data_IF_372480129653
#
_entry.id   IF_372480129653
#
_cell.length_a   1.000
_cell.length_b   1.000
_cell.length_c   1.000
_cell.angle_alpha   90.00
_cell.angle_beta   90.00
_cell.angle_gamma   90.00
#
_symmetry.space_group_name_H-M   'P 1'
#
loop_
_entity.id
_entity.type
_entity.pdbx_description
1 polymer ?
#
# COMPACT_ATOMS: atom_id res chain seq x y z
N UNK A 1 4.56 59.07 27.84
CA UNK A 1 3.94 59.06 26.79
C UNK A 1 5.18 57.63 26.36
N UNK A 2 4.65 56.52 26.04
CA UNK A 2 3.34 55.71 25.80
C UNK A 2 4.19 54.58 24.48
N UNK A 3 4.97 53.92 24.68
CA UNK A 3 5.17 53.11 23.85
C UNK A 3 4.02 51.87 23.38
N UNK A 4 3.46 52.26 22.09
CA UNK A 4 2.60 51.84 21.30
C UNK A 4 3.35 50.42 20.05
N UNK A 5 3.08 49.41 20.69
CA UNK A 5 4.02 48.30 19.70
C UNK A 5 2.65 47.67 18.63
N UNK A 6 2.76 48.06 18.11
CA UNK A 6 1.64 47.52 16.44
C UNK A 6 1.66 46.27 16.65
N UNK A 7 1.60 45.32 17.62
CA UNK A 7 1.32 44.25 17.35
C UNK A 7 0.56 43.85 15.90
N UNK A 8 1.03 42.07 14.93
CA UNK A 8 0.10 42.59 13.94
C UNK A 8 -1.15 41.94 14.43
N UNK A 9 -2.02 42.35 14.13
CA UNK A 9 -3.54 42.18 14.66
C UNK A 9 -4.20 40.86 13.46
N UNK A 10 -3.61 40.59 12.63
CA UNK A 10 -4.15 39.71 11.73
C UNK A 10 -4.19 38.02 12.26
N UNK A 11 -3.12 37.60 12.17
CA UNK A 11 -2.75 36.30 13.11
C UNK A 11 -3.44 35.76 13.91
N UNK A 12 -3.39 36.80 15.05
CA UNK A 12 -4.25 36.15 16.19
C UNK A 12 -5.74 36.38 15.70
N UNK A 13 -6.44 37.04 14.90
CA UNK A 13 -7.71 37.03 15.12
C UNK A 13 -8.37 36.05 13.83
N UNK A 14 -7.26 35.22 13.09
CA UNK A 14 -7.65 34.72 12.03
C UNK A 14 -7.69 33.03 13.04
N UNK A 15 -6.11 32.93 14.03
CA UNK A 15 -6.33 31.73 15.04
C UNK A 15 -7.50 31.70 15.82
N UNK A 16 -8.53 32.90 16.43
CA UNK A 16 -9.31 33.35 17.08
C UNK A 16 -11.13 32.45 16.71
N UNK A 17 -10.84 33.09 15.13
CA UNK A 17 -11.76 32.75 14.45
C UNK A 17 -11.90 31.47 13.85
N UNK A 18 -10.72 30.71 13.90
CA UNK A 18 -10.66 29.54 13.27
C UNK A 18 -10.95 28.36 14.72
N UNK A 19 -10.73 28.72 15.52
CA UNK A 19 -10.76 28.00 16.98
C UNK A 19 -11.93 28.00 16.92
N UNK A 20 -12.64 29.61 17.25
CA UNK A 20 -14.12 29.02 17.41
C UNK A 20 -15.02 28.47 16.49
N UNK A 21 -14.69 28.97 15.09
CA UNK A 21 -15.57 28.56 14.49
C UNK A 21 -15.95 26.93 14.12
N UNK A 22 -14.40 26.11 14.08
CA UNK A 22 -14.14 24.74 14.49
C UNK A 22 -15.43 24.07 15.97
N UNK A 23 -15.15 25.06 17.08
CA UNK A 23 -16.04 24.90 18.39
C UNK A 23 -17.20 25.11 18.11
N UNK A 24 -18.20 25.70 17.21
CA UNK A 24 -19.39 25.75 16.73
C UNK A 24 -19.63 24.46 15.83
N UNK A 25 -19.11 24.44 15.34
CA UNK A 25 -19.02 23.12 13.88
C UNK A 25 -18.84 21.82 14.74
N UNK A 26 -18.10 21.55 15.98
CA UNK A 26 -18.17 20.28 16.83
C UNK A 26 -19.63 20.22 17.87
N UNK A 27 -19.82 21.13 18.34
CA UNK A 27 -20.90 21.42 19.11
C UNK A 27 -22.59 21.33 18.42
N UNK A 28 -22.49 21.57 17.33
CA UNK A 28 -23.61 21.46 16.71
C UNK A 28 -23.61 20.26 15.83
N UNK A 29 -22.54 19.13 15.90
CA UNK A 29 -22.62 18.16 15.45
C UNK A 29 -22.99 16.98 16.66
N UNK A 30 -22.49 17.48 17.94
CA UNK A 30 -22.91 17.03 18.93
C UNK A 30 -24.10 16.90 19.34
N UNK A 31 -24.95 18.10 19.29
CA UNK A 31 -26.18 18.59 20.10
C UNK A 31 -27.09 17.20 18.72
N UNK A 32 -26.58 17.26 17.26
CA UNK A 32 -27.36 16.74 16.36
C UNK A 32 -27.50 15.05 16.53
N UNK A 33 -26.56 14.46 16.73
CA UNK A 33 -26.21 12.85 16.68
C UNK A 33 -26.17 12.57 17.97
N UNK A 34 -25.93 13.10 19.29
CA UNK A 34 -25.92 12.86 20.80
C UNK A 34 -24.70 11.84 20.66
N UNK A 35 -23.52 11.68 19.91
CA UNK A 35 -23.21 10.71 19.66
C UNK A 35 -21.63 11.49 19.09
N UNK A 36 -20.80 11.40 19.91
CA UNK A 36 -18.96 11.71 19.29
C UNK A 36 -18.71 10.80 18.70
N UNK A 37 -19.18 9.39 18.36
CA UNK A 37 -18.69 8.84 17.54
C UNK A 37 -18.65 9.01 16.12
N UNK A 38 -19.09 9.66 15.67
CA UNK A 38 -19.00 10.02 13.82
C UNK A 38 -17.92 11.33 14.09
N UNK A 39 -17.66 11.90 14.68
CA UNK A 39 -16.25 12.89 15.03
C UNK A 39 -15.09 12.11 14.84
N UNK A 40 -15.04 10.87 15.80
CA UNK A 40 -13.84 10.24 15.73
C UNK A 40 -13.68 9.32 14.33
N UNK A 41 -14.78 8.99 14.02
CA UNK A 41 -15.03 7.97 12.55
C UNK A 41 -14.38 8.62 11.48
N UNK A 42 -15.08 9.78 11.25
CA UNK A 42 -14.49 11.11 9.96
C UNK A 42 -13.05 11.28 10.42
N UNK A 43 -12.32 11.87 11.77
CA UNK A 43 -10.79 11.64 11.88
C UNK A 43 -10.13 10.78 11.48
N UNK A 44 -10.39 9.21 11.67
CA UNK A 44 -9.63 8.43 11.54
C UNK A 44 -10.37 8.02 9.87
N UNK A 45 -10.82 8.23 9.13
CA UNK A 45 -10.63 8.30 7.65
C UNK A 45 -9.60 9.06 7.38
N UNK A 46 -10.34 10.28 7.44
CA UNK A 46 -9.15 11.53 7.03
C UNK A 46 -7.72 11.03 7.30
N UNK A 47 -7.12 10.95 8.40
CA UNK A 47 -6.10 10.28 9.26
C UNK A 47 -5.59 8.72 8.30
N UNK A 48 -6.41 8.35 8.18
CA UNK A 48 -6.03 7.01 6.98
C UNK A 48 -5.85 7.42 5.52
N UNK A 49 -6.72 8.20 5.15
CA UNK A 49 -6.45 8.45 3.60
C UNK A 49 -5.05 9.70 3.72
N UNK A 50 -4.84 10.58 4.41
CA UNK A 50 -3.48 11.03 4.45
C UNK A 50 -1.98 10.03 5.07
N UNK A 51 -2.52 8.90 5.89
CA UNK A 51 -1.72 8.12 5.81
C UNK A 51 -1.24 7.17 4.17
N UNK A 52 -2.21 6.56 4.06
CA UNK A 52 -2.05 5.82 3.11
C UNK A 52 -1.68 6.95 1.82
N UNK A 53 -1.46 7.99 1.41
CA UNK A 53 -0.98 8.91 0.35
C UNK A 53 0.69 8.80 0.45
N UNK A 54 1.27 9.03 2.03
CA UNK A 54 2.57 9.12 2.20
C UNK A 54 2.64 7.71 2.18
N UNK A 55 2.73 6.45 2.75
CA UNK A 55 3.29 5.23 2.67
C UNK A 55 3.52 4.56 1.13
N UNK A 56 3.07 5.15 0.32
CA UNK A 56 2.98 4.23 -1.22
C UNK A 56 4.19 5.50 -2.22
N UNK A 57 5.06 6.15 -1.13
CA UNK A 57 6.68 6.28 -2.28
C UNK A 57 6.93 5.41 -2.59
N UNK A 58 6.96 4.96 -4.01
CA UNK A 58 8.23 4.22 -4.07
C UNK A 58 9.68 4.89 -3.81
N UNK A 59 10.41 4.16 -3.25
CA UNK A 59 11.78 4.67 -2.63
C UNK A 59 13.24 4.57 -4.29
N UNK A 60 12.28 4.78 -5.41
CA UNK A 60 13.04 4.59 -6.38
C UNK A 60 13.43 6.16 -6.28
N UNK A 61 14.51 6.42 -6.79
CA UNK A 61 14.88 8.30 -7.55
C UNK A 61 13.70 8.56 -8.90
N UNK A 62 13.19 9.43 -8.93
CA UNK A 62 12.15 9.88 -10.29
C UNK A 62 13.08 10.03 -11.47
N UNK A 63 12.39 10.11 -12.60
CA UNK A 63 13.18 9.90 -13.73
C UNK A 63 14.12 11.31 -13.76
N UNK A 64 13.57 12.53 -13.60
CA UNK A 64 14.40 13.75 -14.06
C UNK A 64 15.36 13.92 -13.37
N UNK A 65 15.30 13.24 -12.17
CA UNK A 65 16.84 13.32 -10.96
C UNK A 65 17.82 11.77 -11.83
N UNK A 66 17.42 10.59 -12.33
CA UNK A 66 19.05 10.02 -13.32
C UNK A 66 18.82 10.87 -14.08
N UNK A 67 17.88 11.51 -15.34
CA UNK A 67 18.62 12.16 -16.26
C UNK A 67 19.38 13.22 -16.40
N UNK A 68 18.99 14.00 -14.86
CA UNK A 68 20.49 15.13 -14.45
C UNK A 68 21.48 14.47 -14.05
N UNK A 69 21.31 13.55 -13.17
CA UNK A 69 22.79 12.83 -12.89
C UNK A 69 23.55 12.11 -13.82
N UNK A 70 23.01 11.88 -14.89
CA UNK A 70 23.38 11.39 -15.97
C UNK A 70 24.33 12.23 -17.00
N UNK A 71 23.24 13.29 -17.09
CA UNK A 71 23.48 14.61 -17.94
C UNK A 71 25.06 14.94 -17.29
N UNK A 72 25.23 15.37 -16.08
CA UNK A 72 26.52 15.72 -15.16
C UNK A 72 27.45 14.96 -15.22
N UNK A 73 27.27 13.42 -15.48
CA UNK A 73 28.50 12.95 -15.61
C UNK A 73 28.91 12.59 -17.16
N UNK A 74 27.89 12.86 -18.11
CA UNK A 74 28.47 13.02 -19.50
C UNK A 74 29.17 14.49 -19.93
N UNK A 75 28.73 15.57 -19.01
CA UNK A 75 29.60 16.51 -19.39
C UNK A 75 31.09 16.64 -18.52
N UNK A 76 31.41 15.46 -18.19
CA UNK A 76 32.81 15.21 -18.10
C UNK A 76 33.60 15.27 -16.58
N UNK A 77 32.44 14.77 -15.52
CA UNK A 77 32.74 15.04 -14.32
C UNK A 77 32.86 13.50 -14.01
N UNK A 78 34.20 13.30 -12.90
CA UNK A 78 34.09 12.18 -12.47
C UNK A 78 33.22 11.15 -11.75
N UNK A 79 32.98 9.99 -11.90
CA UNK A 79 32.19 9.45 -10.82
C UNK A 79 31.99 9.88 -9.68
N UNK A 80 32.75 10.29 -9.00
CA UNK A 80 32.81 10.43 -7.47
C UNK A 80 32.57 12.00 -7.39
N UNK A 81 32.75 12.75 -8.09
CA UNK A 81 32.40 14.11 -7.95
C UNK A 81 31.04 14.13 -8.24
N UNK A 82 30.20 13.62 -8.75
CA UNK A 82 28.50 13.22 -9.21
C UNK A 82 27.69 12.82 -8.37
N UNK A 83 28.81 11.69 -7.44
CA UNK A 83 28.16 10.88 -6.45
C UNK A 83 28.01 12.14 -5.03
N UNK A 84 29.20 12.60 -5.06
CA UNK A 84 29.08 13.45 -4.04
C UNK A 84 28.04 14.96 -4.37
N UNK A 85 28.30 15.47 -5.40
CA UNK A 85 27.35 16.50 -5.48
C UNK A 85 25.77 15.82 -5.10
N UNK A 86 25.16 15.08 -5.79
CA UNK A 86 24.01 14.68 -6.02
C UNK A 86 23.24 13.60 -4.69
N UNK A 87 24.71 13.47 -3.83
CA UNK A 87 24.31 12.21 -2.80
C UNK A 87 23.98 11.57 -2.61
N UNK A 88 24.68 10.84 -3.99
CA UNK A 88 24.09 9.21 -4.41
C UNK A 88 25.20 8.23 -4.16
N UNK A 89 24.98 7.00 -4.03
CA UNK A 89 25.69 6.29 -3.70
C UNK A 89 26.32 5.55 -5.08
N UNK A 90 27.76 5.29 -5.30
CA UNK A 90 28.64 5.25 -6.72
C UNK A 90 28.20 3.62 -7.30
N UNK A 91 27.39 2.58 -6.23
CA UNK A 91 26.69 1.80 -7.18
C UNK A 91 25.35 2.10 -7.53
N UNK A 92 24.44 2.67 -6.89
CA UNK A 92 23.68 3.69 -7.57
C UNK A 92 24.20 4.68 -9.30
N UNK A 93 25.27 5.07 -8.96
CA UNK A 93 25.44 5.75 -10.73
C UNK A 93 25.36 4.32 -11.55
N UNK A 94 26.44 3.31 -11.00
CA UNK A 94 26.81 2.59 -11.97
C UNK A 94 25.54 1.69 -12.77
N UNK A 95 24.91 1.33 -11.55
CA UNK A 95 23.64 0.56 -12.24
C UNK A 95 22.58 1.39 -13.23
N UNK A 96 22.99 2.66 -12.74
CA UNK A 96 22.15 3.68 -14.05
C UNK A 96 22.96 4.02 -15.25
N UNK A 97 24.31 3.51 -14.73
CA UNK A 97 25.04 3.61 -16.50
C UNK A 97 25.06 2.11 -17.34
N UNK A 98 24.79 0.99 -16.52
CA UNK A 98 24.81 -0.46 -16.89
C UNK A 98 23.04 -0.30 -17.32
N UNK A 99 22.35 0.11 -16.84
CA UNK A 99 20.71 0.02 -17.16
C UNK A 99 20.54 0.59 -18.88
N UNK A 100 21.60 2.43 -18.32
CA UNK A 100 21.28 2.87 -19.56
C UNK A 100 22.53 2.22 -21.46
N UNK A 101 23.16 1.04 -20.77
CA UNK A 101 23.96 0.53 -22.34
C UNK A 101 23.17 -0.51 -22.15
N UNK A 102 22.75 -1.25 -21.48
CA UNK A 102 21.62 -2.81 -22.03
C UNK A 102 20.03 -2.43 -21.88
N UNK A 103 19.36 -1.15 -21.91
CA UNK A 103 18.17 -0.68 -21.80
C UNK A 103 17.77 0.31 -23.11
N UNK A 104 18.87 1.40 -23.11
CA UNK A 104 18.56 2.63 -23.85
C UNK A 104 17.67 3.45 -22.70
N UNK A 105 17.67 3.22 -21.67
CA UNK A 105 16.16 3.67 -21.00
C UNK A 105 16.28 3.59 -19.06
N UNK A 106 16.42 4.77 -18.81
CA UNK A 106 16.03 5.59 -17.10
C UNK A 106 15.29 4.95 -16.13
N UNK A 107 13.95 4.84 -17.41
CA UNK A 107 12.81 4.34 -16.62
C UNK A 107 12.65 3.44 -14.91
N UNK A 108 11.79 3.56 -14.37
CA UNK A 108 11.96 2.73 -13.56
C UNK A 108 11.33 1.46 -13.84
N UNK A 109 12.08 0.19 -14.03
CA UNK A 109 10.88 -0.89 -14.28
C UNK A 109 10.04 -1.81 -13.00
N UNK A 110 9.19 -2.07 -13.47
CA UNK A 110 8.31 -2.26 -12.62
C UNK A 110 8.24 -3.69 -12.36
N UNK A 111 8.06 -3.84 -10.86
CA UNK A 111 8.24 -5.26 -9.97
C UNK A 111 7.45 -6.12 -10.54
N UNK A 112 7.84 -7.23 -11.54
CA UNK A 112 7.67 -7.96 -11.96
C UNK A 112 7.07 -9.34 -10.77
N UNK A 113 6.11 -8.86 -10.60
CA UNK A 113 5.43 -10.15 -9.45
C UNK A 113 5.08 -11.04 -10.15
N UNK A 114 5.80 -12.04 -9.45
CA UNK A 114 5.21 -13.48 -9.99
C UNK A 114 4.17 -14.03 -9.72
N UNK A 115 2.69 -14.01 -11.23
CA UNK A 115 1.70 -14.46 -10.64
C UNK A 115 1.31 -15.94 -10.04
N UNK A 116 1.29 -16.02 -8.86
CA UNK A 116 0.95 -17.62 -8.32
C UNK A 116 -0.33 -17.62 -8.13
N UNK A 117 -0.82 -18.37 -9.77
CA UNK A 117 -2.03 -18.62 -9.93
C UNK A 117 -2.42 -20.41 -9.78
N UNK A 118 -3.17 -20.52 -9.14
CA UNK A 118 -3.71 -22.07 -9.50
C UNK A 118 -4.67 -21.95 -10.51
N UNK A 119 -4.30 -23.38 -11.89
CA UNK A 119 -4.54 -23.30 -13.00
C UNK A 119 -6.36 -23.85 -12.32
N UNK A 120 -7.19 -22.99 -12.89
CA UNK A 120 -8.31 -23.08 -12.52
C UNK A 120 -9.24 -24.36 -12.82
N UNK A 121 -9.07 -24.65 -14.15
CA UNK A 121 -9.74 -25.87 -15.17
C UNK A 121 -9.25 -27.04 -14.40
N UNK A 122 -8.15 -27.51 -13.66
CA UNK A 122 -7.28 -27.92 -13.19
C UNK A 122 -7.89 -28.85 -11.71
N UNK A 123 -8.77 -27.42 -11.19
CA UNK A 123 -8.83 -27.38 -9.79
C UNK A 123 -10.39 -27.51 -9.51
N UNK A 124 -11.14 -27.23 -11.16
CA UNK A 124 -12.62 -27.42 -11.30
C UNK A 124 -12.49 -29.10 -11.76
N UNK A 125 -12.17 -29.53 -12.61
CA UNK A 125 -11.89 -31.05 -12.84
C UNK A 125 -11.46 -32.06 -11.67
N UNK A 126 -10.99 -31.19 -10.52
CA UNK A 126 -10.80 -32.45 -9.68
C UNK A 126 -11.90 -31.84 -8.41
N UNK A 127 -12.43 -30.95 -8.39
CA UNK A 127 -13.24 -30.35 -7.61
C UNK A 127 -14.86 -31.75 -7.56
N UNK A 128 -15.07 -31.60 -9.44
CA UNK A 128 -16.01 -32.69 -9.84
C UNK A 128 -15.79 -34.12 -9.31
N UNK A 129 -14.62 -34.36 -9.64
CA UNK A 129 -13.84 -36.11 -9.09
C UNK A 129 -13.93 -36.20 -7.82
N UNK A 130 -13.60 -35.52 -6.71
CA UNK A 130 -13.78 -35.09 -5.14
C UNK A 130 -14.69 -34.21 -4.72
N UNK A 131 -16.27 -34.57 -4.47
CA UNK A 131 -16.90 -33.27 -3.94
C UNK A 131 -16.71 -33.30 -2.63
N UNK A 132 -16.30 -34.88 -1.81
CA UNK A 132 -16.26 -34.95 -0.41
C UNK A 132 -14.85 -34.10 -0.17
N UNK A 133 -13.56 -34.03 -1.04
CA UNK A 133 -12.41 -33.42 -0.55
C UNK A 133 -12.30 -32.39 0.58
N UNK A 134 -11.61 -32.47 1.63
CA UNK A 134 -11.24 -31.11 2.30
C UNK A 134 -10.35 -30.03 1.66
N UNK A 135 -10.50 -28.80 1.80
CA UNK A 135 -9.74 -28.05 1.27
C UNK A 135 -7.93 -27.72 1.96
N UNK A 136 -7.56 -28.78 2.81
CA UNK A 136 -6.15 -28.82 2.95
C UNK A 136 -6.19 -30.04 2.28
N UNK A 137 -6.92 -30.78 1.61
CA UNK A 137 -6.26 -31.99 0.83
C UNK A 137 -5.75 -31.31 -0.94
N UNK A 138 -7.26 -30.74 -0.97
CA UNK A 138 -6.93 -29.64 -2.34
C UNK A 138 -5.55 -29.01 -2.33
N UNK A 139 -5.18 -28.45 -1.16
CA UNK A 139 -4.34 -27.58 -1.24
C UNK A 139 -2.59 -28.26 -0.98
N UNK A 140 -2.98 -29.41 -0.46
CA UNK A 140 -1.67 -30.60 -0.37
C UNK A 140 -1.73 -30.95 -1.91
N UNK A 141 -2.38 -31.18 -2.65
CA UNK A 141 -2.04 -31.72 -4.21
C UNK A 141 -1.43 -30.15 -5.16
N UNK A 142 -2.21 -28.97 -5.12
CA UNK A 142 -2.08 -28.01 -5.53
C UNK A 142 -0.51 -27.40 -4.87
N UNK A 143 -0.10 -27.99 -3.95
CA UNK A 143 1.43 -27.41 -3.06
C UNK A 143 1.15 -25.73 -3.10
N UNK A 144 -0.32 -25.64 -2.27
CA UNK A 144 -0.69 -24.25 -2.19
C UNK A 144 -1.48 -24.04 -0.58
N UNK A 145 -1.68 -23.13 0.08
CA UNK A 145 -2.48 -22.70 0.72
C UNK A 145 -3.76 -23.17 0.70
N UNK A 146 -4.07 -23.42 1.82
CA UNK A 146 -5.88 -23.81 2.20
C UNK A 146 -6.79 -22.38 1.82
N UNK A 147 -6.19 -21.24 2.21
CA UNK A 147 -6.73 -20.14 1.73
C UNK A 147 -6.69 -19.80 0.01
N UNK A 148 -5.81 -19.81 -0.27
CA UNK A 148 -5.43 -19.76 -1.42
C UNK A 148 -6.30 -21.06 -2.68
N UNK A 149 -6.45 -22.13 -2.31
CA UNK A 149 -7.73 -23.29 -2.62
C UNK A 149 -9.34 -22.21 -2.68
N UNK A 150 -9.69 -21.81 -1.44
CA UNK A 150 -10.91 -20.88 -1.12
C UNK A 150 -11.03 -20.00 -2.09
N UNK A 151 -9.86 -18.80 -1.70
CA UNK A 151 -10.36 -17.67 -2.65
C UNK A 151 -10.18 -18.62 -4.49
N UNK A 152 -9.49 -19.43 -4.96
CA UNK A 152 -9.74 -20.03 -6.13
C UNK A 152 -11.31 -20.38 -6.43
N UNK A 153 -11.67 -21.24 -5.67
CA UNK A 153 -12.95 -22.10 -5.69
C UNK A 153 -14.49 -20.22 -5.80
N UNK A 154 -13.89 -19.28 -4.47
CA UNK A 154 -14.75 -18.51 -4.56
C UNK A 154 -14.88 -17.84 -5.91
N UNK A 155 -14.01 -17.48 -6.72
CA UNK A 155 -13.58 -17.17 -7.98
C UNK A 155 -14.53 -17.63 -8.95
N UNK A 156 -14.77 -19.17 -8.96
CA UNK A 156 -15.43 -19.78 -10.06
C UNK A 156 -16.82 -20.19 -9.76
N UNK A 157 -17.73 -19.42 -8.68
CA UNK A 157 -18.38 -19.53 -8.00
C UNK A 157 -19.15 -21.24 -7.47
N UNK A 158 -17.96 -22.31 -6.95
CA UNK A 158 -18.48 -23.24 -6.37
C UNK A 158 -18.63 -22.70 -4.81
N UNK A 159 -19.54 -22.99 -4.01
CA UNK A 159 -19.54 -23.35 -2.87
C UNK A 159 -19.81 -24.70 -1.68
N UNK A 160 -18.30 -24.65 -1.77
CA UNK A 160 -18.23 -26.24 -0.84
C UNK A 160 -19.05 -25.82 0.70
N UNK A 161 -20.33 -26.26 0.44
CA UNK A 161 -20.98 -26.37 1.71
C UNK A 161 -20.93 -27.57 2.54
N UNK A 162 -20.74 -27.50 3.90
CA UNK A 162 -20.38 -28.85 4.53
C UNK A 162 -21.68 -28.93 5.15
N UNK A 163 -22.25 -30.66 4.53
CA UNK A 163 -23.51 -31.35 5.21
C UNK A 163 -22.65 -31.79 6.10
N UNK A 164 -23.14 -31.30 7.52
CA UNK A 164 -22.89 -31.99 8.42
C UNK A 164 -23.65 -33.75 8.75
N UNK A 165 -23.50 -34.10 7.34
CA UNK A 165 -23.90 -35.56 7.78
C UNK A 165 -22.89 -36.76 7.74
N UNK A 166 -21.80 -36.31 8.51
CA UNK A 166 -21.16 -36.85 8.62
C UNK A 166 -20.84 -37.17 10.64
N UNK A 167 -21.59 -38.81 11.08
CA UNK A 167 -20.88 -38.47 12.49
C UNK A 167 -19.48 -38.53 12.61
N UNK A 168 -19.49 -37.66 13.88
CA UNK A 168 -17.97 -37.46 14.47
C UNK A 168 -17.14 -38.87 14.89
N UNK A 169 -16.64 -39.44 14.28
CA UNK A 169 -15.76 -40.44 14.12
C UNK A 169 -14.33 -40.24 15.35
N UNK A 170 -13.74 -39.78 16.25
CA UNK A 170 -13.14 -39.64 17.19
C UNK A 170 -11.74 -39.08 16.55
N UNK A 171 -11.69 -38.08 17.71
CA UNK A 171 -10.36 -37.58 18.37
C UNK A 171 -9.35 -38.89 18.50
N UNK A 172 -8.07 -38.20 17.68
CA UNK A 172 -7.01 -39.26 18.14
C UNK A 172 -5.82 -37.69 18.85
N UNK A 173 -5.96 -38.36 20.11
CA UNK A 173 -4.40 -37.46 20.80
C UNK A 173 -3.23 -38.29 20.59
N UNK A 174 -2.22 -38.03 19.99
CA UNK A 174 -1.07 -38.62 20.08
C UNK A 174 -0.36 -37.59 19.98
#
# INVERSE_FOLDING_TARGET
MGNLQTQALDVTLFQVYYAMAMGIYFAAVVIRTRSLWWAIFIHFIVFHFLYNTCYNKSMAYGIDFRKRVIAYKNSGHSKQETCKVFGISRNTLYLWEKQLETLGTLEISPRKRKPFKIPLDQLEAYVEAHPDAFLREIAEQFNCRPQSVWMALKKIGITLKKDNKLSRTRSRKG
#
